data_IF_783035335114
#
_entry.id   IF_783035335114
#
_cell.length_a   1.000
_cell.length_b   1.000
_cell.length_c   1.000
_cell.angle_alpha   90.00
_cell.angle_beta   90.00
_cell.angle_gamma   90.00
#
_symmetry.space_group_name_H-M   'P 1'
#
loop_
_entity.id
_entity.type
_entity.pdbx_description
1 polymer ?
#
# COMPACT_ATOMS: atom_id res chain seq x y z
N UNK A 1 -15.10 -7.57 12.13
CA UNK A 1 -13.90 -7.08 11.30
C UNK A 1 -12.93 -6.23 11.24
N UNK A 2 -13.58 -4.95 10.97
CA UNK A 2 -12.30 -3.24 11.14
C UNK A 2 -12.31 -3.43 12.69
N UNK A 3 -13.13 -4.27 13.83
CA UNK A 3 -11.93 -3.61 15.09
C UNK A 3 -11.41 -5.01 15.48
N UNK A 4 -11.43 -5.80 15.23
CA UNK A 4 -10.51 -7.17 14.75
C UNK A 4 -8.95 -6.30 14.55
N UNK A 5 -9.62 -6.23 13.14
CA UNK A 5 -8.19 -5.54 12.01
C UNK A 5 -6.99 -4.27 12.96
N UNK A 6 -8.09 -3.82 13.88
CA UNK A 6 -7.50 -2.73 14.72
C UNK A 6 -6.60 -3.56 16.09
N UNK A 7 -7.49 -4.14 16.46
CA UNK A 7 -6.89 -5.04 17.88
C UNK A 7 -5.45 -5.93 17.47
N UNK A 8 -5.37 -6.05 16.00
CA UNK A 8 -4.06 -6.68 16.02
C UNK A 8 -2.66 -5.52 15.60
N UNK A 9 -3.06 -4.30 15.72
CA UNK A 9 -2.32 -3.71 16.16
C UNK A 9 -1.57 -3.43 17.55
N UNK A 10 -2.50 -3.38 18.18
CA UNK A 10 -2.57 -3.38 19.40
C UNK A 10 -1.42 -4.62 20.09
N UNK A 11 -1.15 -5.61 19.42
CA UNK A 11 -0.73 -6.56 19.87
C UNK A 11 0.49 -6.36 19.54
N UNK A 12 1.69 -5.98 20.44
CA UNK A 12 3.18 -5.36 20.25
C UNK A 12 4.05 -7.03 19.76
N UNK A 13 5.13 -6.46 19.55
CA UNK A 13 6.34 -7.90 18.39
C UNK A 13 6.75 -8.11 20.20
N UNK A 14 6.69 -9.21 20.41
CA UNK A 14 8.30 -9.18 21.32
C UNK A 14 9.22 -8.96 20.98
N UNK A 15 10.75 -8.62 21.93
CA UNK A 15 12.01 -8.93 21.89
C UNK A 15 12.59 -9.95 20.47
N UNK A 16 11.99 -11.53 21.00
CA UNK A 16 12.13 -12.29 20.06
C UNK A 16 12.40 -12.66 18.72
N UNK A 17 10.55 -11.79 18.37
CA UNK A 17 9.82 -12.14 17.09
C UNK A 17 11.23 -10.89 16.64
N UNK A 18 11.16 -9.80 16.93
CA UNK A 18 12.44 -8.68 16.42
C UNK A 18 13.37 -9.30 16.05
N UNK A 19 14.52 -9.83 17.09
CA UNK A 19 15.63 -10.61 17.19
C UNK A 19 15.64 -11.88 15.98
N UNK A 20 14.36 -12.92 15.76
CA UNK A 20 14.18 -13.92 14.92
C UNK A 20 14.51 -13.09 13.32
N UNK A 21 13.51 -12.02 13.33
CA UNK A 21 13.24 -11.64 11.93
C UNK A 21 14.71 -10.87 11.61
N UNK A 22 15.34 -10.02 12.30
CA UNK A 22 16.57 -9.53 11.74
C UNK A 22 17.46 -10.68 11.50
N UNK A 23 17.30 -12.08 12.07
CA UNK A 23 18.48 -13.11 11.39
C UNK A 23 17.91 -13.73 10.53
N UNK A 24 16.33 -13.56 9.96
CA UNK A 24 15.79 -14.23 8.50
C UNK A 24 16.36 -13.49 7.66
N UNK A 25 16.20 -12.06 7.59
CA UNK A 25 17.00 -10.77 7.29
C UNK A 25 18.44 -10.35 6.84
N UNK A 26 19.15 -10.94 7.77
CA UNK A 26 20.89 -11.18 7.61
C UNK A 26 21.09 -12.08 6.82
N UNK A 27 20.42 -13.30 7.20
CA UNK A 27 20.77 -14.70 6.16
C UNK A 27 19.85 -14.44 4.70
N UNK A 28 18.77 -14.14 4.46
CA UNK A 28 18.49 -13.64 2.70
C UNK A 28 18.73 -12.60 2.28
N UNK A 29 19.10 -11.24 2.83
CA UNK A 29 20.12 -10.41 2.52
C UNK A 29 21.24 -10.14 2.47
N UNK A 30 21.75 -9.35 1.53
CA UNK A 30 23.47 -8.96 1.77
C UNK A 30 23.20 -7.77 2.75
N UNK A 31 24.51 -7.64 3.65
CA UNK A 31 24.49 -6.62 5.01
C UNK A 31 25.65 -5.50 4.11
N UNK A 32 25.47 -4.35 4.71
CA UNK A 32 26.83 -3.35 4.25
C UNK A 32 27.77 -3.24 4.58
N UNK A 33 29.00 -3.77 3.77
CA UNK A 33 30.37 -4.02 4.33
C UNK A 33 30.88 -3.31 5.37
N UNK A 34 31.58 -3.83 6.16
CA UNK A 34 31.94 -3.09 7.81
C UNK A 34 31.05 -2.83 8.58
N UNK A 35 29.98 -3.90 8.41
CA UNK A 35 28.65 -2.71 9.90
C UNK A 35 28.78 -4.15 10.96
N UNK A 36 29.28 -3.58 12.15
CA UNK A 36 29.09 -4.45 13.12
C UNK A 36 27.81 -5.03 13.14
N UNK A 37 27.26 -6.56 13.05
CA UNK A 37 26.38 -7.05 13.26
C UNK A 37 25.41 -6.80 14.34
N UNK A 38 25.86 -7.25 15.98
CA UNK A 38 25.84 -6.78 17.06
C UNK A 38 25.02 -5.34 16.98
N UNK A 39 25.57 -4.61 16.91
CA UNK A 39 25.03 -2.90 16.98
C UNK A 39 24.01 -2.73 15.73
N UNK A 40 24.11 -4.05 15.05
CA UNK A 40 22.96 -3.42 13.92
C UNK A 40 21.92 -4.43 14.75
N UNK A 41 21.75 -5.45 14.97
CA UNK A 41 20.76 -5.91 15.71
C UNK A 41 20.13 -5.65 16.52
N UNK A 42 20.83 -4.58 17.58
CA UNK A 42 20.68 -3.81 18.87
C UNK A 42 20.09 -2.86 17.87
N UNK A 43 20.03 -2.00 16.92
CA UNK A 43 19.46 -1.08 16.52
C UNK A 43 17.91 -1.40 16.08
N UNK A 44 18.13 -2.07 15.37
CA UNK A 44 17.35 -2.82 14.59
C UNK A 44 15.84 -3.36 16.21
N UNK A 45 16.31 -3.75 17.37
CA UNK A 45 15.45 -3.93 18.09
C UNK A 45 14.93 -2.69 19.26
N UNK A 46 16.04 -1.45 18.76
CA UNK A 46 15.75 -0.07 19.31
C UNK A 46 14.36 0.59 18.24
N UNK A 47 14.83 0.48 17.08
CA UNK A 47 13.88 0.92 16.02
C UNK A 47 12.71 0.56 15.97
N UNK A 48 12.24 -1.03 16.08
CA UNK A 48 11.13 -1.78 16.02
C UNK A 48 10.32 -2.08 17.23
N UNK A 49 11.37 -1.13 18.15
CA UNK A 49 10.36 -1.49 19.75
C UNK A 49 8.64 -1.05 19.71
N UNK A 50 8.06 -1.57 20.18
CA UNK A 50 6.52 -0.49 20.18
C UNK A 50 5.63 -0.89 19.23
N UNK A 51 6.12 -1.56 17.87
CA UNK A 51 5.55 -1.82 16.45
C UNK A 51 4.81 -3.71 16.61
N UNK A 52 3.68 -3.13 15.85
CA UNK A 52 2.90 -4.18 16.21
C UNK A 52 3.65 -5.49 15.22
N UNK A 53 3.34 -6.74 16.21
CA UNK A 53 3.63 -7.84 15.72
C UNK A 53 2.94 -8.11 14.13
N UNK A 54 1.98 -7.94 13.54
CA UNK A 54 1.75 -7.99 12.51
C UNK A 54 2.35 -7.16 11.56
N UNK A 55 2.84 -5.92 11.65
CA UNK A 55 3.70 -4.94 11.13
C UNK A 55 5.09 -5.62 10.46
N UNK A 56 5.68 -6.06 11.70
CA UNK A 56 6.99 -6.44 12.20
C UNK A 56 6.90 -8.07 10.39
N UNK A 57 5.90 -8.90 10.96
CA UNK A 57 5.95 -10.57 10.49
C UNK A 57 5.90 -10.12 8.93
N UNK A 58 4.54 -8.94 8.56
CA UNK A 58 5.00 -8.56 6.90
C UNK A 58 5.61 -7.91 6.28
N UNK A 59 6.48 -7.09 7.33
CA UNK A 59 7.48 -6.01 6.47
C UNK A 59 8.52 -7.25 5.75
N UNK A 60 9.00 -7.86 6.93
CA UNK A 60 9.80 -9.25 6.68
C UNK A 60 9.73 -9.92 5.40
N UNK A 61 8.11 -10.54 5.77
CA UNK A 61 7.70 -11.26 4.45
C UNK A 61 7.94 -10.29 2.96
N UNK A 62 7.87 -8.91 3.32
CA UNK A 62 7.33 -8.11 2.28
C UNK A 62 8.58 -7.95 1.75
N UNK A 63 9.64 -7.38 2.23
CA UNK A 63 11.18 -7.48 2.10
C UNK A 63 11.83 -8.69 1.55
N UNK A 64 11.89 -10.17 2.33
CA UNK A 64 12.16 -11.08 1.51
C UNK A 64 11.50 -11.38 -0.28
N UNK A 65 10.89 -11.08 -0.37
CA UNK A 65 9.82 -10.99 -1.55
C UNK A 65 10.22 -10.13 -2.78
N UNK A 66 10.50 -9.18 -2.13
CA UNK A 66 11.48 -7.80 -2.97
C UNK A 66 10.25 -6.83 -3.30
N UNK A 67 9.03 -7.05 -2.52
CA UNK A 67 7.70 -6.53 -2.48
C UNK A 67 7.61 -4.96 -1.67
N UNK A 68 8.39 -4.68 -0.83
CA UNK A 68 8.64 -3.73 0.28
C UNK A 68 8.72 -2.40 -0.69
N UNK A 69 7.98 -2.02 -1.27
CA UNK A 69 8.19 -0.79 -1.73
C UNK A 69 8.80 0.24 -1.31
N UNK A 70 10.30 0.80 -1.92
CA UNK A 70 11.12 2.00 -1.14
C UNK A 70 11.92 1.51 -0.35
N UNK A 71 12.36 -0.14 -0.44
CA UNK A 71 13.77 -0.56 0.26
C UNK A 71 14.22 -1.13 -0.85
N UNK A 72 15.30 -1.20 -0.61
CA UNK A 72 16.03 -2.67 -0.82
C UNK A 72 15.89 -4.48 -1.73
N UNK A 73 15.95 -4.36 -2.43
CA UNK A 73 15.24 -6.15 -2.82
C UNK A 73 16.26 -7.00 -2.38
N UNK A 74 17.93 -6.38 -2.41
CA UNK A 74 19.27 -6.97 -2.53
C UNK A 74 19.84 -6.90 -1.08
N UNK A 75 19.68 -5.08 -0.88
CA UNK A 75 20.14 -5.39 1.04
C UNK A 75 19.66 -5.34 1.85
N UNK A 76 19.84 -5.37 2.97
CA UNK A 76 19.19 -5.32 4.60
C UNK A 76 19.03 -3.82 4.50
N UNK A 77 17.70 -3.69 4.51
CA UNK A 77 17.43 -2.18 4.85
C UNK A 77 18.11 -1.22 6.22
N UNK A 78 18.29 -0.19 6.37
CA UNK A 78 18.93 0.18 7.37
C UNK A 78 17.26 0.71 8.63
N UNK A 79 17.59 0.35 9.71
CA UNK A 79 16.27 -0.21 10.76
C UNK A 79 15.56 1.34 11.01
N UNK A 80 15.91 2.18 10.38
CA UNK A 80 14.85 3.12 10.44
C UNK A 80 14.09 3.45 8.78
N UNK A 81 14.58 3.20 8.02
CA UNK A 81 13.57 2.84 6.72
C UNK A 81 12.38 1.27 6.87
N UNK A 82 13.25 0.73 7.71
CA UNK A 82 12.15 -0.81 7.54
C UNK A 82 11.07 -0.27 9.03
N UNK A 83 11.28 0.65 9.78
CA UNK A 83 10.12 0.69 11.00
C UNK A 83 9.70 1.80 10.09
N UNK A 84 10.13 2.81 9.06
CA UNK A 84 9.21 3.85 8.28
C UNK A 84 8.21 2.68 7.79
N UNK A 85 8.58 1.55 7.18
CA UNK A 85 7.82 0.88 6.48
C UNK A 85 6.54 0.28 7.12
N UNK A 86 7.09 0.02 8.14
CA UNK A 86 6.44 -1.29 9.39
C UNK A 86 5.11 0.23 9.72
N UNK A 87 5.17 1.34 10.01
CA UNK A 87 4.52 2.57 10.32
C UNK A 87 3.39 2.60 9.49
N UNK A 88 3.84 2.75 8.19
CA UNK A 88 3.12 2.88 7.05
C UNK A 88 2.12 1.92 6.67
N UNK A 89 2.57 0.52 7.14
CA UNK A 89 1.53 -0.77 7.34
C UNK A 89 0.78 -0.40 7.90
N UNK A 90 0.48 0.21 9.23
CA UNK A 90 -0.32 0.39 10.56
C UNK A 90 -1.34 1.20 10.46
N UNK A 91 -0.50 2.44 9.71
CA UNK A 91 -1.43 3.92 9.35
C UNK A 91 -2.35 3.09 7.81
N UNK A 92 -2.42 2.51 7.23
CA UNK A 92 -2.83 1.96 6.09
C UNK A 92 -4.00 1.20 6.34
N UNK A 93 -3.76 0.28 7.60
CA UNK A 93 -5.02 -0.46 7.92
C UNK A 93 -5.50 1.24 9.16
N UNK A 94 -5.39 1.35 9.54
CA UNK A 94 -5.88 2.68 10.47
C UNK A 94 -6.85 3.38 9.84
N UNK A 95 -6.44 4.05 8.40
CA UNK A 95 -7.04 4.83 7.71
C UNK A 95 -7.94 4.07 7.20
N UNK A 96 -7.40 2.74 6.49
CA UNK A 96 -8.64 1.76 5.92
C UNK A 96 -10.03 2.07 6.91
N UNK A 97 -9.77 1.38 8.19
CA UNK A 97 -10.84 0.92 8.82
C UNK A 97 -11.44 2.13 9.35
N UNK A 98 -10.45 3.69 9.18
CA UNK A 98 -11.83 4.97 9.94
C UNK A 98 -11.94 4.93 8.33
N UNK A 99 -11.91 4.91 7.34
CA UNK A 99 -12.56 5.24 6.24
C UNK A 99 -14.14 4.25 6.19
N UNK A 100 -14.16 3.23 6.54
CA UNK A 100 -14.90 2.45 6.42
C UNK A 100 -16.38 2.56 7.34
N UNK A 101 -15.83 2.94 8.70
CA UNK A 101 -16.16 3.57 9.80
C UNK A 101 -17.72 4.70 9.22
N UNK A 102 -16.47 5.66 8.90
CA UNK A 102 -17.04 7.20 8.24
C UNK A 102 -17.99 7.03 7.15
N UNK A 103 -17.85 6.10 6.35
CA UNK A 103 -18.94 5.56 5.27
C UNK A 103 -20.07 4.64 5.34
N UNK A 104 -19.67 4.20 6.74
CA UNK A 104 -20.99 3.33 7.21
C UNK A 104 -21.94 4.40 8.11
N UNK A 105 -21.47 5.30 8.90
CA UNK A 105 -22.06 6.04 9.66
C UNK A 105 -22.94 7.62 8.60
N UNK A 106 -22.51 7.62 7.50
CA UNK A 106 -23.04 8.57 6.48
C UNK A 106 -24.15 8.22 6.19
N UNK A 107 -25.24 9.30 6.90
CA UNK A 107 -26.34 8.90 6.77
C UNK A 107 -27.03 8.56 4.68
N UNK A 108 -27.81 8.46 4.65
CA UNK A 108 -28.53 7.78 2.95
C UNK A 108 -28.08 9.32 2.31
N UNK A 109 -27.93 9.71 1.68
CA UNK A 109 -28.31 11.17 0.89
C UNK A 109 -29.67 10.17 0.53
N UNK A 110 -30.47 10.86 0.55
CA UNK A 110 -31.83 10.89 -0.34
C UNK A 110 -31.69 11.86 -1.92
N UNK A 111 -31.19 10.96 -2.62
CA UNK A 111 -31.21 11.64 -4.26
C UNK A 111 -32.16 13.35 -3.91
N UNK A 112 -31.37 14.12 -4.07
CA UNK A 112 -32.14 15.78 -3.95
C UNK A 112 -32.35 15.83 -5.46
N UNK A 113 -33.30 15.67 -6.08
CA UNK A 113 -33.34 15.98 -7.11
C UNK A 113 -34.76 14.91 -7.81
N UNK A 114 -35.47 15.44 -8.92
CA UNK A 114 -36.66 14.49 -9.32
C UNK A 114 -35.86 13.39 -9.97
N UNK A 115 -36.22 12.15 -10.18
CA UNK A 115 -36.11 10.95 -10.39
C UNK A 115 -35.79 11.48 -12.31
N UNK A 116 -34.73 11.33 -13.25
CA UNK A 116 -34.37 11.78 -14.44
C UNK A 116 -35.65 11.39 -15.53
N UNK A 117 -36.26 11.90 -16.13
CA UNK A 117 -37.21 11.23 -17.07
C UNK A 117 -36.93 10.03 -17.77
N UNK A 118 -37.56 9.10 -17.86
CA UNK A 118 -37.61 7.81 -19.13
C UNK A 118 -36.76 8.64 -20.62
N UNK A 119 -37.45 9.78 -20.89
CA UNK A 119 -36.30 10.64 -22.00
C UNK A 119 -35.08 10.59 -21.85
N UNK A 120 -34.96 11.54 -20.68
CA UNK A 120 -33.87 12.09 -20.73
C UNK A 120 -32.80 11.21 -20.28
N UNK A 121 -33.19 9.96 -19.64
CA UNK A 121 -32.39 8.66 -19.57
C UNK A 121 -32.04 8.05 -20.61
N UNK A 122 -33.29 7.86 -22.03
CA UNK A 122 -32.57 7.12 -23.51
C UNK A 122 -31.72 8.41 -23.69
N UNK A 123 -32.21 9.06 -23.63
CA UNK A 123 -31.30 10.25 -24.80
C UNK A 123 -30.04 10.02 -24.37
N UNK A 124 -29.73 10.27 -22.56
CA UNK A 124 -28.02 9.54 -21.83
C UNK A 124 -27.60 8.76 -22.84
N UNK A 125 -28.58 7.51 -22.92
CA UNK A 125 -28.13 5.77 -23.53
C UNK A 125 -27.81 5.91 -24.62
N UNK A 126 -28.30 6.73 -25.25
CA UNK A 126 -27.96 6.92 -26.60
C UNK A 126 -26.79 7.94 -27.26
N UNK A 127 -26.45 8.37 -26.03
CA UNK A 127 -25.01 9.16 -26.18
C UNK A 127 -24.16 8.39 -25.81
N UNK A 128 -24.21 7.63 -24.84
CA UNK A 128 -22.98 6.93 -24.48
C UNK A 128 -22.74 5.70 -25.55
N UNK A 129 -24.14 5.37 -26.01
CA UNK A 129 -23.92 4.17 -26.84
C UNK A 129 -23.08 5.02 -28.73
N UNK A 130 -22.99 5.76 -28.17
CA UNK A 130 -21.95 6.76 -30.12
C UNK A 130 -20.44 6.66 -29.77
N UNK A 131 -19.70 6.17 -29.95
CA UNK A 131 -18.48 5.78 -30.05
C UNK A 131 -17.55 7.33 -30.48
N UNK A 132 -17.73 7.93 -30.08
CA UNK A 132 -16.57 9.58 -30.17
C UNK A 132 -15.04 8.92 -30.04
N UNK A 133 -14.44 8.31 -30.98
CA UNK A 133 -12.98 8.88 -31.67
C UNK A 133 -13.04 8.02 -32.93
N UNK A 134 -13.11 8.74 -33.61
CA UNK A 134 -12.13 8.02 -35.02
C UNK A 134 -10.83 8.28 -35.15
N UNK A 135 -9.63 7.68 -34.56
CA UNK A 135 -8.76 7.58 -35.18
C UNK A 135 -7.98 8.19 -35.84
N UNK A 136 -8.95 7.87 -37.72
CA UNK A 136 -8.19 8.31 -38.44
C UNK A 136 -8.17 10.00 -39.10
N UNK A 137 -8.02 10.92 -38.54
CA UNK A 137 -8.03 12.33 -38.75
C UNK A 137 -6.48 12.48 -38.64
N UNK A 138 -5.86 12.05 -38.00
CA UNK A 138 -3.78 11.95 -38.03
C UNK A 138 -3.46 12.23 -39.51
N UNK A 139 -3.54 12.74 -40.16
CA UNK A 139 -3.46 12.31 -41.83
C UNK A 139 -1.99 11.71 -42.04
N UNK A 140 -1.81 10.30 -42.72
CA UNK A 140 -0.93 10.32 -43.44
C UNK A 140 -1.27 11.51 -45.21
N UNK A 141 -0.24 11.89 -45.39
CA UNK A 141 0.00 12.53 -46.35
C UNK A 141 1.39 12.48 -46.62
N UNK A 142 2.29 11.11 -46.98
CA UNK A 142 3.31 11.24 -47.23
C UNK A 142 3.03 10.43 -49.11
N UNK A 143 4.07 11.08 -49.72
CA UNK A 143 4.07 11.21 -51.18
C UNK A 143 3.62 12.21 -52.20
N UNK A 144 4.15 13.13 -52.70
CA UNK A 144 5.22 12.76 -54.05
C UNK A 144 4.90 13.86 -55.35
N UNK A 145 6.30 14.28 -55.82
CA UNK A 145 6.19 15.20 -57.24
C UNK A 145 6.69 16.63 -57.12
N UNK A 146 7.62 17.22 -57.16
CA UNK A 146 8.52 17.72 -57.94
C UNK A 146 9.66 17.99 -57.49
#
# INVERSE_FOLDING_TARGET
>A
MGNEALQKLEEKASEEEIKAMFLMLSGGLKSQPRKDEKATAVAYLFSLNGLSRWAIKTATRDVMKGKAAGLSTTFMPASADLMLYCEKLENDIRTTVKGIFTSLDRPEIKPKGEPVSAEKWAKLMQMLKKPKISLSALGNQSDEAA
#
